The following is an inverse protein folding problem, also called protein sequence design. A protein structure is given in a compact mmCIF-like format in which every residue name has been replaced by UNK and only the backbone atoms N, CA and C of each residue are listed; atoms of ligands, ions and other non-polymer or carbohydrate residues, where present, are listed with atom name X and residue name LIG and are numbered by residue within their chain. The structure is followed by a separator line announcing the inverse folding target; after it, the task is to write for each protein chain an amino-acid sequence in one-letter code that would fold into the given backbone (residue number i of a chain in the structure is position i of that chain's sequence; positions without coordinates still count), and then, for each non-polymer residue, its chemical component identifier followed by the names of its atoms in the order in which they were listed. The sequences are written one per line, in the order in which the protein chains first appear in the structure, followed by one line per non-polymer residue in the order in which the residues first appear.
data_IF_061272905996
#
_entry.id   IF_061272905996
#
_cell.length_a   1.000
_cell.length_b   1.000
_cell.length_c   1.000
_cell.angle_alpha   90.00
_cell.angle_beta   90.00
_cell.angle_gamma   90.00
#
_symmetry.space_group_name_H-M   'P 1'
#
loop_
_entity.id
_entity.type
_entity.pdbx_description
1 polymer ?
#
# COMPACT_ATOMS: atom_id res chain seq x y z
N UNK A 1 -3.70 11.45 0.20
CA UNK A 1 -1.93 11.25 0.33
C UNK A 1 -1.33 11.05 -1.21
N UNK A 2 0.17 11.48 -0.97
CA UNK A 2 0.84 11.17 -2.42
C UNK A 2 1.28 9.80 -1.79
N UNK A 3 2.15 9.69 -3.08
CA UNK A 3 2.33 7.71 -3.26
C UNK A 3 4.46 7.85 -1.95
N UNK A 4 4.79 9.08 -1.84
CA UNK A 4 6.01 9.34 -1.36
C UNK A 4 5.51 9.36 0.10
N UNK A 5 4.58 10.19 0.30
CA UNK A 5 3.47 10.03 1.62
C UNK A 5 3.72 8.78 2.33
N UNK A 6 2.78 8.14 1.87
CA UNK A 6 2.59 6.33 1.54
C UNK A 6 3.60 5.55 2.53
N UNK A 7 4.64 5.65 1.15
CA UNK A 7 6.07 5.09 1.44
C UNK A 7 6.62 5.70 2.76
N UNK A 8 6.93 6.63 2.86
CA UNK A 8 7.00 7.01 3.95
C UNK A 8 6.52 6.58 5.58
N UNK A 9 5.03 6.40 5.62
CA UNK A 9 3.96 5.79 6.86
C UNK A 9 4.01 4.96 7.03
N UNK A 10 4.91 4.50 5.76
CA UNK A 10 4.74 2.22 5.78
C UNK A 10 6.34 1.94 5.98
N UNK A 11 7.40 3.17 6.03
CA UNK A 11 9.05 2.64 5.81
C UNK A 11 9.08 1.69 4.81
N UNK A 12 8.81 2.07 3.87
CA UNK A 12 8.94 1.54 1.96
C UNK A 12 9.86 2.64 1.15
N UNK A 13 10.42 1.67 0.19
CA UNK A 13 10.82 2.73 -1.39
C UNK A 13 9.52 3.50 -1.59
N UNK A 14 9.80 4.31 -2.07
CA UNK A 14 8.62 5.20 -3.07
C UNK A 14 8.19 4.00 -4.44
N UNK A 15 8.89 3.74 -4.72
CA UNK A 15 8.93 2.60 -6.06
C UNK A 15 8.73 1.62 -5.98
N UNK A 16 8.27 1.13 -4.68
CA UNK A 16 7.43 -0.32 -4.45
C UNK A 16 6.19 0.17 -3.94
N UNK A 17 5.70 1.14 -3.73
CA UNK A 17 3.76 1.94 -3.53
C UNK A 17 3.58 1.84 -5.49
N UNK A 18 4.67 2.64 -6.03
CA UNK A 18 4.43 2.53 -7.69
C UNK A 18 4.33 1.84 -8.49
N UNK A 19 5.00 0.41 -7.75
CA UNK A 19 5.27 -1.22 -8.33
C UNK A 19 3.47 -1.43 -7.82
N UNK A 20 3.53 -1.55 -6.98
CA UNK A 20 2.11 -2.13 -6.34
C UNK A 20 1.18 -1.60 -7.37
N UNK A 21 1.16 -0.17 -7.29
CA UNK A 21 -0.29 0.58 -7.53
C UNK A 21 -0.38 0.17 -9.31
N UNK A 22 0.81 -0.46 -10.24
CA UNK A 22 0.88 -0.96 -11.47
C UNK A 22 -0.10 -2.12 -11.47
N UNK A 23 0.60 -2.79 -10.52
CA UNK A 23 0.37 -4.82 -10.64
C UNK A 23 1.32 -5.07 -10.96
N UNK A 24 2.80 -4.58 -11.13
CA UNK A 24 4.01 -4.94 -11.31
C UNK A 24 4.75 -6.04 -10.71
N UNK A 25 4.55 -5.62 -9.21
CA UNK A 25 4.91 -6.47 -8.20
C UNK A 25 3.76 -7.62 -7.50
N UNK A 26 3.53 -8.36 -7.22
CA UNK A 26 3.02 -9.23 -5.60
C UNK A 26 3.62 -8.78 -4.15
N UNK A 27 2.98 -8.41 -3.45
CA UNK A 27 3.65 -8.09 -1.83
C UNK A 27 2.80 -9.11 -0.85
N UNK A 28 3.54 -9.33 0.16
CA UNK A 28 2.99 -9.82 1.11
C UNK A 28 1.23 -9.43 2.23
N UNK A 29 1.06 -10.14 3.16
CA UNK A 29 -0.53 -10.08 3.70
C UNK A 29 0.10 -8.82 4.73
N UNK A 30 1.17 -8.98 4.80
CA UNK A 30 1.97 -8.00 6.26
C UNK A 30 2.22 -6.71 5.61
N UNK A 31 2.63 -6.20 4.26
CA UNK A 31 2.78 -4.99 3.55
C UNK A 31 1.45 -4.87 3.18
N UNK A 32 0.37 -5.82 3.16
CA UNK A 32 -0.92 -4.79 2.63
C UNK A 32 -1.45 -4.35 3.69
N UNK A 33 -1.45 -5.14 5.11
CA UNK A 33 -1.67 -4.45 6.56
C UNK A 33 -1.17 -2.94 7.07
N UNK A 34 0.33 -3.05 6.46
CA UNK A 34 1.26 -1.83 6.91
C UNK A 34 -0.01 -0.56 6.03
N UNK A 35 -0.17 -0.95 4.42
CA UNK A 35 -0.84 0.26 3.92
C UNK A 35 -2.01 0.38 4.31
N UNK A 36 -2.66 -0.43 4.66
CA UNK A 36 -4.11 -0.24 5.05
C UNK A 36 -4.17 0.43 6.55
N UNK A 37 -3.25 0.24 7.14
CA UNK A 37 -2.80 0.74 8.58
C UNK A 37 -2.83 2.51 8.24
N UNK A 38 -1.56 2.71 7.14
CA UNK A 38 -1.02 3.69 6.64
C UNK A 38 -2.35 4.73 6.03
N UNK A 39 -3.01 4.12 5.20
CA UNK A 39 -4.49 5.14 5.03
C UNK A 39 -5.40 4.79 5.71
N UNK A 40 -5.36 4.01 7.07
CA UNK A 40 -6.43 4.09 8.35
C UNK A 40 -7.67 3.59 7.81
N UNK A 41 -7.93 2.82 7.20
CA UNK A 41 -8.38 1.50 6.61
C UNK A 41 -8.29 0.03 6.89
N UNK A 42 -9.54 -0.92 6.70
CA UNK A 42 -9.90 -1.99 6.61
C UNK A 42 -8.71 -2.54 5.56
N UNK A 43 -8.19 -3.67 5.85
CA UNK A 43 -7.19 -4.00 5.16
C UNK A 43 -8.19 -4.56 3.60
N UNK A 44 -9.61 -5.31 4.32
CA UNK A 44 -10.32 -5.34 3.03
C UNK A 44 -10.90 -4.65 2.04
N UNK A 45 -10.79 -3.26 2.31
CA UNK A 45 -10.57 -2.24 1.67
C UNK A 45 -9.83 -2.07 0.64
N UNK A 46 -8.65 -2.60 0.78
CA UNK A 46 -8.06 -2.93 -0.47
C UNK A 46 -8.54 -4.04 -1.46
N UNK A 47 -9.56 -4.03 -1.61
CA UNK A 47 -10.07 -5.05 -2.55
C UNK A 47 -11.54 -5.19 -2.62
N UNK A 48 -12.09 -3.90 -2.46
CA UNK A 48 -13.39 -3.24 -2.53
C UNK A 48 -13.29 -2.43 -3.68
N UNK A 49 -13.40 -3.10 -5.19
CA UNK A 49 -13.22 -3.00 -6.07
C UNK A 49 -14.56 -2.25 -6.92
N UNK A 50 -15.76 -2.30 -6.37
CA UNK A 50 -16.59 -2.42 -6.48
C UNK A 50 -17.36 -1.03 -6.91
#
# INVERSE_FOLDING_TARGET
MSQAQLAIDCDFDVSVISRIERGMVNTSVDNLRLIAEALGIEVQQLFDFM
#
